data_IF_038495161841
#
_entry.id   IF_038495161841
#
_cell.length_a   1.000
_cell.length_b   1.000
_cell.length_c   1.000
_cell.angle_alpha   90.00
_cell.angle_beta   90.00
_cell.angle_gamma   90.00
#
_symmetry.space_group_name_H-M   'P 1'
#
loop_
_entity.id
_entity.type
_entity.pdbx_description
1 polymer ?
#
# COMPACT_ATOMS: atom_id res chain seq x y z
N UNK A 1 24.79 -23.50 -10.48
CA UNK A 1 24.27 -22.17 -11.55
C UNK A 1 24.16 -22.59 -12.74
N UNK A 2 24.05 -23.67 -13.67
CA UNK A 2 24.01 -23.53 -14.95
C UNK A 2 22.52 -24.52 -15.22
N UNK A 3 21.77 -24.47 -14.72
CA UNK A 3 20.24 -25.24 -15.64
C UNK A 3 19.25 -23.92 -14.86
N UNK A 4 18.40 -23.68 -16.15
CA UNK A 4 17.00 -23.20 -15.76
C UNK A 4 17.05 -21.58 -16.29
N UNK A 5 15.77 -20.71 -16.10
CA UNK A 5 15.38 -19.07 -16.29
C UNK A 5 16.47 -18.52 -16.18
N UNK A 6 17.66 -18.73 -15.25
CA UNK A 6 18.40 -17.99 -15.07
C UNK A 6 19.93 -17.76 -15.66
N UNK A 7 19.77 -19.07 -16.89
CA UNK A 7 20.40 -18.34 -17.84
C UNK A 7 20.09 -17.84 -19.05
N UNK A 8 19.11 -17.06 -18.79
CA UNK A 8 18.59 -16.47 -20.01
C UNK A 8 18.55 -14.77 -19.31
N UNK A 9 18.86 -14.66 -18.17
CA UNK A 9 18.43 -13.27 -17.43
C UNK A 9 19.88 -12.95 -16.25
N UNK A 10 20.89 -12.85 -17.06
CA UNK A 10 22.23 -12.32 -16.02
C UNK A 10 22.15 -11.40 -15.20
N UNK A 11 21.36 -10.34 -15.47
CA UNK A 11 21.56 -9.40 -15.08
C UNK A 11 20.73 -9.43 -13.42
N UNK A 12 19.77 -10.37 -13.26
CA UNK A 12 19.21 -10.94 -11.69
C UNK A 12 19.92 -11.25 -11.16
N UNK A 13 21.40 -11.73 -11.23
CA UNK A 13 22.11 -12.01 -10.09
C UNK A 13 23.43 -11.09 -9.55
N UNK A 14 22.93 -10.24 -10.27
CA UNK A 14 24.05 -8.81 -9.45
C UNK A 14 23.09 -7.88 -8.45
N UNK A 15 21.29 -8.30 -9.03
CA UNK A 15 20.53 -7.77 -8.12
C UNK A 15 19.97 -8.44 -6.95
N UNK A 16 20.65 -8.97 -6.56
CA UNK A 16 20.06 -9.73 -5.09
C UNK A 16 20.80 -9.06 -4.00
N UNK A 17 19.90 -8.40 -3.51
CA UNK A 17 19.41 -7.56 -2.18
C UNK A 17 19.17 -8.80 -1.05
N UNK A 18 19.79 -7.99 0.13
CA UNK A 18 19.02 -8.29 1.39
C UNK A 18 17.40 -7.78 1.92
N UNK A 19 16.77 -8.15 1.57
CA UNK A 19 15.28 -7.69 2.39
C UNK A 19 15.76 -6.79 3.61
N UNK A 20 15.72 -5.92 4.15
CA UNK A 20 15.77 -4.92 5.51
C UNK A 20 14.51 -5.81 6.23
N UNK A 21 13.53 -6.07 5.73
CA UNK A 21 12.56 -6.55 7.10
C UNK A 21 12.77 -8.30 7.60
N UNK A 22 12.97 -9.08 6.54
CA UNK A 22 13.39 -10.27 6.61
C UNK A 22 14.67 -10.66 6.50
N UNK A 23 15.37 -9.86 6.31
CA UNK A 23 17.14 -10.00 6.24
C UNK A 23 17.30 -11.47 5.40
N UNK A 24 16.37 -12.03 4.37
CA UNK A 24 16.81 -13.17 4.05
C UNK A 24 17.35 -12.34 2.18
N UNK A 25 17.98 -13.60 1.54
CA UNK A 25 18.40 -12.46 -0.01
C UNK A 25 16.91 -12.97 -1.02
N UNK A 26 16.42 -11.41 -1.28
CA UNK A 26 15.27 -11.18 -2.07
C UNK A 26 16.35 -10.81 -3.44
N UNK A 27 15.11 -11.14 -5.09
CA UNK A 27 15.65 -10.96 -6.09
C UNK A 27 14.23 -9.89 -6.34
N UNK A 28 15.05 -8.22 -6.56
CA UNK A 28 13.74 -6.99 -6.54
C UNK A 28 13.69 -7.35 -8.24
N UNK A 29 12.41 -7.86 -8.66
CA UNK A 29 12.14 -7.91 -10.29
C UNK A 29 11.91 -6.63 -10.64
N UNK A 30 10.75 -5.66 -9.44
CA UNK A 30 10.78 -4.46 -10.38
C UNK A 30 10.75 -3.32 -9.46
N UNK A 31 11.14 -2.14 -9.26
CA UNK A 31 11.12 -0.84 -8.36
C UNK A 31 10.06 0.03 -9.16
N UNK A 32 8.72 0.01 -8.74
CA UNK A 32 8.15 1.98 -9.23
C UNK A 32 8.41 3.11 -7.86
N UNK A 33 8.54 3.68 -8.26
CA UNK A 33 8.10 5.07 -7.86
C UNK A 33 7.09 6.09 -8.13
N UNK A 34 6.14 6.57 -7.05
CA UNK A 34 4.95 7.22 -7.89
C UNK A 34 5.39 8.41 -6.95
N UNK A 35 5.82 9.58 -7.63
CA UNK A 35 5.83 10.99 -6.60
C UNK A 35 3.65 11.64 -7.16
N UNK A 36 2.95 11.97 -6.26
CA UNK A 36 1.63 12.45 -6.31
C UNK A 36 1.40 13.69 -5.20
N UNK A 37 0.47 14.41 -5.97
CA UNK A 37 0.11 15.42 -5.00
C UNK A 37 -1.53 15.14 -4.93
N UNK A 38 -2.27 15.18 -3.66
CA UNK A 38 -3.47 15.64 -3.15
C UNK A 38 -4.00 16.87 -3.33
N UNK A 39 -5.52 17.18 -3.64
CA UNK A 39 -5.59 18.47 -3.11
C UNK A 39 -7.13 18.11 -2.95
N UNK A 40 -7.71 19.00 -1.31
CA UNK A 40 -8.84 18.56 -1.37
C UNK A 40 -9.56 19.59 -0.91
N UNK A 41 -10.93 20.34 -1.19
CA UNK A 41 -11.52 21.49 -0.80
C UNK A 41 -12.66 20.95 -0.76
N UNK A 42 -13.11 21.41 0.54
CA UNK A 42 -14.30 21.11 1.00
C UNK A 42 -15.58 21.77 0.65
N UNK A 43 -15.52 23.10 0.21
CA UNK A 43 -16.79 24.09 -1.21
C UNK A 43 -16.28 25.26 -1.82
N UNK A 44 -16.53 24.56 -2.95
CA UNK A 44 -17.62 23.65 -3.81
C UNK A 44 -16.41 22.23 -3.49
N UNK A 45 -17.02 21.27 -3.18
CA UNK A 45 -16.41 19.69 -2.97
C UNK A 45 -15.47 19.85 -4.31
N UNK A 46 -14.11 19.33 -3.91
CA UNK A 46 -13.29 19.20 -5.11
C UNK A 46 -12.04 18.25 -4.33
N UNK A 47 -11.85 17.61 -5.29
CA UNK A 47 -10.59 16.08 -4.58
C UNK A 47 -10.06 16.50 -6.48
N UNK A 48 -8.95 16.20 -6.19
CA UNK A 48 -8.06 16.08 -7.35
C UNK A 48 -6.40 15.27 -7.18
N UNK A 49 -5.95 14.14 -7.29
CA UNK A 49 -4.91 13.03 -7.30
C UNK A 49 -4.16 14.25 -9.06
N UNK A 50 -2.99 14.93 -8.31
CA UNK A 50 -1.72 14.86 -9.51
C UNK A 50 -0.34 14.46 -9.65
N UNK A 51 -0.58 13.60 -10.28
CA UNK A 51 0.56 12.28 -10.37
C UNK A 51 1.83 13.56 -10.89
N UNK A 52 2.73 13.75 -10.05
CA UNK A 52 3.86 14.38 -10.31
C UNK A 52 5.23 13.67 -11.16
N UNK A 53 5.17 12.62 -11.25
CA UNK A 53 6.50 11.62 -11.93
C UNK A 53 6.29 10.65 -11.22
N UNK A 54 6.19 9.48 -12.41
CA UNK A 54 6.33 8.24 -12.18
C UNK A 54 7.54 7.59 -12.50
N UNK A 55 8.75 6.82 -11.85
CA UNK A 55 9.88 6.23 -12.12
C UNK A 55 9.98 5.04 -11.65
N UNK A 56 10.01 4.20 -12.94
CA UNK A 56 9.90 2.71 -12.93
C UNK A 56 11.48 2.11 -13.46
N UNK A 57 11.97 0.39 -12.59
CA UNK A 57 13.10 0.30 -13.35
C UNK A 57 12.43 -1.45 -13.32
N UNK A 58 12.97 -1.98 -14.22
CA UNK A 58 12.88 -3.46 -14.26
C UNK A 58 11.69 -4.19 -14.84
N UNK A 59 10.38 -3.69 -14.57
CA UNK A 59 9.14 -4.17 -15.56
C UNK A 59 8.56 -4.38 -16.91
N UNK A 60 9.61 -2.92 -17.41
CA UNK A 60 9.34 -2.77 -18.43
C UNK A 60 9.84 -3.72 -19.91
N UNK A 61 10.47 -4.85 -19.17
CA UNK A 61 11.60 -5.75 -20.20
C UNK A 61 10.22 -7.09 -19.93
N UNK A 62 9.44 -7.18 -18.89
CA UNK A 62 8.43 -8.21 -18.33
C UNK A 62 7.51 -7.82 -18.90
N UNK A 63 6.71 -6.77 -19.01
CA UNK A 63 5.42 -6.61 -19.40
C UNK A 63 5.41 -6.45 -20.89
N UNK A 64 6.48 -6.46 -21.90
CA UNK A 64 6.68 -6.45 -23.32
C UNK A 64 5.99 -7.89 -24.08
N UNK A 65 6.84 -9.04 -23.06
CA UNK A 65 6.09 -10.73 -23.30
C UNK A 65 5.28 -10.83 -22.93
N UNK A 66 3.87 -9.76 -22.52
CA UNK A 66 2.35 -10.32 -22.47
C UNK A 66 1.87 -11.63 -21.74
N UNK A 67 3.06 -11.71 -20.89
CA UNK A 67 2.77 -12.87 -20.01
C UNK A 67 1.67 -12.62 -18.98
N UNK A 68 1.06 -13.64 -18.07
CA UNK A 68 0.06 -14.06 -17.05
C UNK A 68 0.97 -13.15 -16.03
N UNK A 69 2.00 -12.96 -15.91
CA UNK A 69 3.18 -12.37 -14.60
C UNK A 69 3.20 -11.26 -14.55
N UNK A 70 3.05 -10.13 -16.04
CA UNK A 70 2.81 -9.18 -16.75
C UNK A 70 1.78 -8.09 -15.89
N UNK A 71 0.72 -9.24 -16.10
CA UNK A 71 -1.11 -8.62 -15.45
C UNK A 71 -1.00 -8.94 -13.70
N UNK A 72 -0.61 -10.18 -13.18
CA UNK A 72 -0.25 -9.95 -11.63
C UNK A 72 0.71 -8.62 -11.36
N UNK A 73 1.57 -8.38 -11.86
CA UNK A 73 2.48 -7.38 -11.45
C UNK A 73 1.84 -6.36 -11.68
N UNK A 74 1.24 -6.06 -13.18
CA UNK A 74 0.30 -4.70 -13.17
C UNK A 74 -0.25 -3.66 -12.03
N UNK A 75 -1.14 -5.43 -11.29
CA UNK A 75 -2.17 -4.96 -10.33
C UNK A 75 -1.14 -4.76 -8.78
N UNK A 76 -0.39 -5.21 -8.37
CA UNK A 76 0.43 -4.98 -7.48
C UNK A 76 0.77 -4.10 -7.52
N UNK A 77 1.13 -2.68 -8.66
CA UNK A 77 1.31 -1.46 -8.71
C UNK A 77 -0.02 -0.88 -8.75
N UNK A 78 -0.94 -0.90 -8.80
CA UNK A 78 -1.78 -0.20 -8.53
C UNK A 78 -1.82 0.58 -7.30
N UNK A 79 -1.94 1.91 -7.99
CA UNK A 79 -2.08 2.92 -6.70
C UNK A 79 -3.12 2.79 -5.41
N UNK A 80 -2.62 2.93 -4.32
CA UNK A 80 -3.92 2.74 -3.36
C UNK A 80 -4.15 3.92 -3.26
N UNK A 81 -5.17 4.65 -2.63
CA UNK A 81 -5.83 5.65 -1.90
C UNK A 81 -6.47 5.01 -0.74
N UNK A 82 -6.25 5.11 0.49
CA UNK A 82 -7.33 4.88 1.75
C UNK A 82 -8.25 6.45 1.95
N UNK A 83 -8.71 7.25 0.71
CA UNK A 83 -9.56 8.01 1.09
C UNK A 83 -10.90 7.81 0.12
N UNK A 84 -10.86 6.66 -1.11
CA UNK A 84 -11.36 6.26 -1.42
C UNK A 84 -12.45 5.11 -0.74
N UNK A 85 -13.39 5.09 -0.86
CA UNK A 85 -14.44 3.77 -0.44
C UNK A 85 -13.75 2.52 0.10
N UNK A 86 -13.13 1.93 -1.28
CA UNK A 86 -12.71 0.73 -1.67
C UNK A 86 -11.30 0.79 -1.93
N UNK A 87 -10.59 0.09 -1.49
CA UNK A 87 -8.91 -0.20 -2.29
C UNK A 87 -8.99 -1.32 -3.35
N UNK A 88 -8.84 -1.25 -4.20
CA UNK A 88 -8.49 -2.47 -5.22
C UNK A 88 -7.04 -2.80 -5.37
N UNK A 89 -6.94 -4.36 -4.91
CA UNK A 89 -5.64 -5.46 -4.82
C UNK A 89 -6.10 -6.37 -5.12
N UNK A 90 -5.08 -6.60 -6.39
CA UNK A 90 -5.62 -8.14 -7.75
C UNK A 90 -7.21 -8.00 -7.93
N UNK A 91 -7.62 -8.71 -8.15
CA UNK A 91 -9.04 -9.11 -8.14
C UNK A 91 -9.82 -8.79 -7.10
N UNK A 92 -9.25 -8.45 -5.82
CA UNK A 92 -10.00 -8.17 -4.71
C UNK A 92 -10.76 -6.89 -4.86
N UNK A 93 -11.72 -6.75 -3.76
CA UNK A 93 -11.68 -5.04 -3.12
C UNK A 93 -11.93 -5.15 -1.47
N UNK A 94 -11.06 -4.15 -1.23
CA UNK A 94 -10.75 -4.40 0.89
C UNK A 94 -11.64 -3.00 0.89
N UNK A 95 -12.15 -3.11 1.80
CA UNK A 95 -12.86 -1.79 2.44
C UNK A 95 -11.84 -0.95 3.00
N UNK A 96 -11.77 0.38 2.44
CA UNK A 96 -10.85 1.60 3.16
C UNK A 96 -11.06 1.75 4.80
N UNK A 97 -9.81 1.97 5.71
CA UNK A 97 -10.24 2.25 6.82
C UNK A 97 -10.47 3.68 7.07
N UNK A 98 -10.45 4.35 6.40
CA UNK A 98 -11.35 5.54 6.57
C UNK A 98 -12.59 5.43 5.52
N UNK A 99 -13.06 5.15 4.67
CA UNK A 99 -14.39 4.99 4.04
C UNK A 99 -15.13 5.93 4.86
N UNK A 100 -16.13 6.25 3.87
CA UNK A 100 -17.32 7.51 4.32
C UNK A 100 -18.53 6.29 4.58
N UNK A 101 -18.58 5.38 4.50
CA UNK A 101 -19.80 4.52 3.83
C UNK A 101 -19.57 3.65 4.99
N UNK A 102 -18.51 2.58 5.28
CA UNK A 102 -18.35 1.54 5.28
C UNK A 102 -17.46 0.84 6.73
N UNK A 103 -16.45 2.09 6.80
CA UNK A 103 -15.49 2.21 7.94
C UNK A 103 -15.66 1.75 9.15
N UNK A 104 -16.72 2.30 10.12
CA UNK A 104 -17.10 2.10 11.05
C UNK A 104 -17.90 0.56 11.77
N UNK A 105 -18.91 0.63 10.26
CA UNK A 105 -19.35 -0.97 10.40
C UNK A 105 -18.49 -2.02 10.44
N UNK A 106 -16.95 -1.83 9.60
CA UNK A 106 -15.97 -3.08 9.15
C UNK A 106 -14.96 -2.95 10.08
N UNK A 107 -14.42 -1.88 10.96
CA UNK A 107 -13.51 -2.13 11.34
C UNK A 107 -13.79 -1.52 13.05
N UNK A 108 -12.99 -2.14 13.75
CA UNK A 108 -13.12 -1.61 14.94
C UNK A 108 -11.73 -0.92 15.05
N UNK A 109 -11.78 0.35 16.06
CA UNK A 109 -11.21 1.43 16.26
C UNK A 109 -10.35 1.51 17.43
N UNK A 110 -9.37 1.76 18.22
CA UNK A 110 -8.64 1.14 19.47
C UNK A 110 -8.08 2.74 19.23
N UNK A 111 -8.09 3.69 20.01
CA UNK A 111 -7.35 4.82 20.75
C UNK A 111 -6.18 4.68 21.40
N UNK A 112 -4.93 4.88 20.75
CA UNK A 112 -4.17 4.41 21.19
C UNK A 112 -3.20 5.30 22.56
N UNK A 113 -2.68 6.47 21.76
CA UNK A 113 -2.27 7.42 22.48
C UNK A 113 -2.45 8.72 21.54
N UNK A 114 -1.63 9.89 21.93
CA UNK A 114 -1.83 11.01 21.42
C UNK A 114 0.09 11.22 21.31
N UNK A 115 0.36 10.95 19.38
CA UNK A 115 2.28 11.08 19.40
C UNK A 115 2.19 12.03 18.41
N UNK A 116 3.70 12.52 18.52
CA UNK A 116 4.00 13.54 17.47
C UNK A 116 4.87 12.75 16.29
N UNK A 117 4.27 12.82 14.95
CA UNK A 117 4.90 12.36 14.01
C UNK A 117 5.68 13.16 12.87
N UNK A 118 6.85 13.32 12.76
CA UNK A 118 7.60 14.47 12.48
C UNK A 118 7.68 16.13 13.40
N UNK A 119 6.78 16.92 12.58
CA UNK A 119 6.34 18.18 13.52
C UNK A 119 5.16 18.15 13.99
N UNK A 120 3.93 17.42 13.80
CA UNK A 120 2.85 17.59 13.58
C UNK A 120 2.65 16.39 15.08
N UNK A 121 1.41 16.91 15.93
CA UNK A 121 0.82 16.18 17.31
C UNK A 121 -0.66 15.27 16.12
N UNK A 122 -0.81 14.20 16.49
CA UNK A 122 -1.21 13.13 16.01
C UNK A 122 -1.58 12.26 17.09
N UNK A 123 -3.20 11.99 16.83
CA UNK A 123 -4.20 10.77 17.48
C UNK A 123 -3.64 9.73 16.74
N UNK A 124 -3.25 8.73 17.53
CA UNK A 124 -3.03 7.22 17.20
C UNK A 124 -3.97 6.54 17.38
N UNK A 125 -4.83 6.05 16.05
CA UNK A 125 -5.70 4.59 16.26
C UNK A 125 -4.97 3.52 15.61
N UNK A 126 -5.12 2.47 16.20
CA UNK A 126 -5.29 0.93 15.33
C UNK A 126 -6.56 0.68 15.22
N UNK A 127 -6.54 -0.04 14.24
CA UNK A 127 -8.08 -0.66 13.35
C UNK A 127 -7.70 -1.98 13.04
N UNK A 128 -8.81 -2.84 13.27
CA UNK A 128 -8.53 -4.22 12.52
C UNK A 128 -10.44 -4.43 12.62
N UNK A 129 -10.46 -5.85 11.50
CA UNK A 129 -11.46 -5.76 11.10
C UNK A 129 -12.54 -6.81 12.53
N UNK A 130 -13.84 -6.21 12.43
CA UNK A 130 -14.51 -6.26 13.48
C UNK A 130 -15.16 -7.69 13.74
N UNK A 131 -15.28 -8.62 12.39
CA UNK A 131 -14.91 -10.20 12.57
C UNK A 131 -13.74 -10.74 11.81
N UNK A 132 -13.40 -11.69 12.62
CA UNK A 132 -12.03 -11.78 12.68
C UNK A 132 -11.80 -13.00 11.18
N UNK A 133 -13.04 -13.19 10.95
CA UNK A 133 -13.22 -14.35 9.57
C UNK A 133 -13.46 -13.17 8.46
N UNK A 134 -13.60 -11.79 8.85
CA UNK A 134 -13.39 -10.92 7.70
C UNK A 134 -12.22 -10.71 6.93
N UNK A 135 -12.04 -10.77 5.68
CA UNK A 135 -10.84 -10.03 4.70
C UNK A 135 -10.96 -8.75 4.89
N UNK A 136 -10.06 -8.12 5.46
CA UNK A 136 -9.97 -6.62 5.89
C UNK A 136 -8.32 -6.37 6.15
N UNK A 137 -8.26 -5.07 6.06
CA UNK A 137 -6.88 -4.37 6.47
C UNK A 137 -6.75 -4.52 8.17
N UNK A 138 -5.28 -4.92 8.62
CA UNK A 138 -5.11 -4.29 10.05
C UNK A 138 -4.27 -3.29 10.35
N UNK A 139 -4.09 -2.25 10.66
CA UNK A 139 -3.08 -1.40 11.10
C UNK A 139 -3.49 -0.28 11.98
N UNK A 140 -2.60 0.95 11.72
CA UNK A 140 -2.58 2.04 12.42
C UNK A 140 -3.01 2.61 11.64
N UNK A 141 -3.68 4.71 12.10
CA UNK A 141 -3.81 5.36 11.72
C UNK A 141 -3.16 6.56 12.42
N UNK A 142 -2.72 7.77 12.09
CA UNK A 142 -2.28 8.88 12.55
C UNK A 142 -2.68 10.35 12.01
N UNK A 143 -3.58 10.73 12.73
CA UNK A 143 -4.64 11.54 12.33
C UNK A 143 -4.32 12.53 12.84
N UNK A 144 -4.05 13.96 12.43
CA UNK A 144 -3.65 15.04 13.05
C UNK A 144 -4.84 15.69 14.14
N UNK A 145 -4.23 16.24 15.33
CA UNK A 145 -4.88 16.32 16.50
C UNK A 145 -5.41 17.97 16.24
N UNK A 146 -5.97 18.29 14.99
CA UNK A 146 -6.24 19.87 14.46
C UNK A 146 -7.27 19.92 14.27
N UNK A 147 -8.01 20.84 14.05
CA UNK A 147 -9.62 21.42 12.93
C UNK A 147 -9.48 20.39 11.93
N UNK A 148 -8.78 19.85 11.05
CA UNK A 148 -8.74 19.15 9.88
C UNK A 148 -9.27 17.67 10.20
N UNK A 149 -8.60 17.09 10.99
CA UNK A 149 -8.68 15.48 11.66
C UNK A 149 -7.72 15.05 10.13
N UNK A 150 -6.67 15.52 9.38
CA UNK A 150 -6.22 14.68 8.02
C UNK A 150 -5.53 13.77 8.90
N UNK A 151 -5.53 12.62 7.57
CA UNK A 151 -4.23 11.38 7.94
C UNK A 151 -3.50 12.08 7.84
N UNK A 152 -2.21 11.72 8.57
CA UNK A 152 -1.03 12.01 8.67
C UNK A 152 -0.10 10.61 8.25
N UNK A 153 -0.51 9.72 8.50
CA UNK A 153 0.25 8.67 7.96
C UNK A 153 -0.57 7.07 8.07
N UNK A 154 -0.07 6.49 7.50
CA UNK A 154 -1.43 5.35 7.28
C UNK A 154 -0.74 4.20 7.30
N UNK A 155 -0.61 3.09 8.17
CA UNK A 155 0.27 1.48 8.22
C UNK A 155 -0.69 0.63 8.22
N UNK A 156 -1.22 -0.03 7.41
CA UNK A 156 -1.65 -1.43 7.31
C UNK A 156 -1.02 -2.50 6.64
N UNK A 157 -1.94 -3.76 6.88
CA UNK A 157 -1.25 -5.15 6.33
C UNK A 157 -2.32 -6.11 6.18
N UNK A 158 -2.36 -6.48 4.97
CA UNK A 158 -3.32 -7.95 5.14
C UNK A 158 -2.73 -8.99 5.66
N UNK A 159 -3.83 -9.76 6.47
CA UNK A 159 -3.08 -11.03 7.26
C UNK A 159 -2.84 -12.09 5.87
N UNK A 160 -1.79 -12.98 6.42
CA UNK A 160 -1.24 -14.29 5.80
C UNK A 160 -2.39 -15.02 5.26
N UNK A 161 -3.77 -15.13 5.77
CA UNK A 161 -4.62 -15.84 5.12
C UNK A 161 -5.24 -15.22 4.06
N UNK A 162 -5.21 -14.50 3.62
CA UNK A 162 -6.42 -13.45 2.86
C UNK A 162 -6.52 -14.10 1.77
N UNK A 163 -6.19 -15.32 0.94
CA UNK A 163 -6.68 -16.08 -0.03
C UNK A 163 -6.05 -15.70 -1.21
N UNK A 164 -5.46 -14.31 -0.98
CA UNK A 164 -4.34 -13.73 -2.26
C UNK A 164 -3.36 -14.55 -2.71
N UNK A 165 -3.37 -15.34 -3.44
CA UNK A 165 -2.66 -16.39 -4.14
C UNK A 165 -1.18 -15.65 -4.68
N UNK A 166 0.16 -15.95 -4.05
CA UNK A 166 1.54 -15.29 -4.67
C UNK A 166 1.61 -14.10 -3.67
N UNK A 167 1.25 -13.85 -2.61
CA UNK A 167 1.45 -12.70 -1.58
C UNK A 167 1.74 -13.46 -0.24
N UNK A 168 3.02 -13.40 -0.10
CA UNK A 168 3.70 -14.02 1.38
C UNK A 168 3.02 -12.88 2.48
N UNK A 169 3.40 -11.66 2.35
CA UNK A 169 2.88 -10.56 2.82
C UNK A 169 3.03 -9.07 2.12
N UNK A 170 1.78 -8.24 2.72
CA UNK A 170 1.82 -6.95 2.16
C UNK A 170 1.49 -6.03 2.99
N UNK A 171 2.41 -5.35 2.94
CA UNK A 171 3.28 -4.04 3.96
C UNK A 171 2.67 -2.72 3.05
N UNK A 172 1.44 -2.00 3.65
CA UNK A 172 1.14 -0.72 2.64
C UNK A 172 1.22 -0.01 3.89
N UNK A 173 2.23 1.76 3.43
CA UNK A 173 2.75 2.65 4.46
C UNK A 173 3.06 4.08 3.31
N UNK A 174 1.62 4.35 3.79
CA UNK A 174 1.40 6.36 2.98
C UNK A 174 1.74 7.02 4.29
N UNK A 175 2.73 8.11 4.02
CA UNK A 175 2.88 9.30 4.32
C UNK A 175 2.53 10.59 3.75
N UNK A 176 1.65 11.39 4.22
CA UNK A 176 0.82 12.64 3.68
C UNK A 176 2.17 13.61 3.91
N UNK A 177 2.88 14.59 2.48
CA UNK A 177 2.74 15.61 3.35
C UNK A 177 1.93 16.69 3.45
N UNK A 178 1.60 17.48 4.47
CA UNK A 178 0.67 18.27 4.72
C UNK A 178 1.02 20.54 4.60
#
# INVERSE_FOLDING_TARGET
>A
LQKGIYKKMPFLIDQIEISPESQKFILPVSIKETASQYIYRKEPRSEKTLIRGVNSTGIEDFLSTGDMVGAVLTDMFTEINIYDNDIRLFDNRFVSPISSISAISFYKFYLMDTVMVGKHECVHLAFVPQNSQDFGFTGHLYVLNDSSYAVKRCTMNLPQKTGVNYVDRLDIIQNYEL
#
